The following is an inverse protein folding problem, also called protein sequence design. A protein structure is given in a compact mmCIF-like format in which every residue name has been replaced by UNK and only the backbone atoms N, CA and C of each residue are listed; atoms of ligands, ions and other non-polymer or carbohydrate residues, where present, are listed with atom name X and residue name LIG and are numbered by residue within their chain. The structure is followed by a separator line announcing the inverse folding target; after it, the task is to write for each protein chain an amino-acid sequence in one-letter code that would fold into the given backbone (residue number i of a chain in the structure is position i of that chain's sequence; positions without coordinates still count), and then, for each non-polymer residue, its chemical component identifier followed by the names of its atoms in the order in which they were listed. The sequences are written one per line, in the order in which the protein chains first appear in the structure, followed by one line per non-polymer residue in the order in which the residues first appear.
data_IF_931051374897
#
_entry.id   IF_931051374897
#
_cell.length_a   1.000
_cell.length_b   1.000
_cell.length_c   1.000
_cell.angle_alpha   90.00
_cell.angle_beta   90.00
_cell.angle_gamma   90.00
#
_symmetry.space_group_name_H-M   'P 1'
#
loop_
_entity.id
_entity.type
_entity.pdbx_description
1 polymer ?
2 branched ?
3 non-polymer ?
4 non-polymer ?
5 water ?
#
# COMPACT_ATOMS: atom_id res chain seq x y z
N UNK A 1 -5.50 -22.44 -6.24
CA UNK A 1 -5.55 -23.40 -7.38
C UNK A 1 -5.34 -24.83 -6.86
N UNK A 2 -4.13 -25.10 -6.37
CA UNK A 2 -3.80 -26.42 -5.83
C UNK A 2 -4.31 -26.53 -4.39
N UNK A 3 -4.61 -27.74 -3.96
CA UNK A 3 -5.11 -27.97 -2.61
C UNK A 3 -4.12 -27.60 -1.52
N UNK A 4 -4.64 -27.10 -0.40
CA UNK A 4 -3.81 -26.74 0.74
C UNK A 4 -3.51 -28.04 1.48
N UNK A 5 -2.40 -28.10 2.21
CA UNK A 5 -2.08 -29.32 2.94
C UNK A 5 -2.81 -29.30 4.28
N UNK A 6 -2.77 -30.42 4.99
CA UNK A 6 -3.39 -30.48 6.31
C UNK A 6 -2.70 -29.42 7.17
N UNK A 7 -3.49 -28.66 7.91
CA UNK A 7 -2.97 -27.62 8.78
C UNK A 7 -3.71 -27.64 10.11
N UNK A 8 -2.97 -27.43 11.20
CA UNK A 8 -3.58 -27.42 12.52
C UNK A 8 -3.53 -26.00 13.08
N UNK A 9 -4.69 -25.43 13.34
CA UNK A 9 -4.78 -24.08 13.88
C UNK A 9 -6.10 -23.91 14.59
N UNK A 10 -6.24 -22.84 15.39
CA UNK A 10 -7.47 -22.58 16.14
C UNK A 10 -8.69 -22.45 15.23
N UNK A 11 -9.78 -23.07 15.65
CA UNK A 11 -11.02 -23.03 14.88
C UNK A 11 -11.62 -21.63 14.93
N UNK A 12 -12.04 -21.10 13.77
CA UNK A 12 -12.62 -19.76 13.80
C UNK A 12 -13.97 -19.83 14.54
N UNK A 13 -14.25 -18.82 15.35
CA UNK A 13 -15.48 -18.77 16.14
C UNK A 13 -16.53 -17.83 15.52
N UNK A 14 -17.54 -18.42 14.89
CA UNK A 14 -18.60 -17.63 14.24
C UNK A 14 -19.29 -16.62 15.14
N UNK A 15 -19.51 -16.98 16.41
CA UNK A 15 -20.18 -16.08 17.34
C UNK A 15 -19.18 -15.29 18.18
N UNK A 16 -17.94 -15.19 17.68
CA UNK A 16 -16.88 -14.46 18.35
C UNK A 16 -16.00 -13.72 17.35
N UNK A 17 -16.18 -12.40 17.25
CA UNK A 17 -15.39 -11.59 16.31
C UNK A 17 -13.92 -11.55 16.71
N UNK A 18 -13.04 -11.27 15.76
CA UNK A 18 -11.62 -11.18 16.04
C UNK A 18 -11.34 -9.81 16.64
N UNK A 19 -12.01 -8.81 16.09
CA UNK A 19 -11.87 -7.44 16.55
C UNK A 19 -13.26 -6.83 16.70
N UNK A 20 -13.54 -6.31 17.90
CA UNK A 20 -14.84 -5.69 18.18
C UNK A 20 -14.70 -4.18 18.29
N UNK A 21 -13.45 -3.70 18.28
CA UNK A 21 -13.17 -2.28 18.40
C UNK A 21 -13.01 -1.55 17.07
N UNK A 22 -13.00 -2.30 15.96
CA UNK A 22 -12.84 -1.69 14.65
C UNK A 22 -13.65 -2.37 13.56
N UNK A 23 -13.87 -1.63 12.47
CA UNK A 23 -14.58 -2.12 11.31
C UNK A 23 -13.58 -3.00 10.55
N UNK A 24 -13.92 -4.26 10.33
CA UNK A 24 -13.01 -5.17 9.63
C UNK A 24 -13.41 -5.52 8.21
N UNK A 25 -14.52 -4.96 7.75
CA UNK A 25 -14.99 -5.19 6.37
C UNK A 25 -15.73 -3.94 5.92
N UNK A 26 -15.49 -3.52 4.68
CA UNK A 26 -16.15 -2.32 4.14
C UNK A 26 -17.57 -2.65 3.69
N UNK A 27 -18.38 -1.62 3.43
CA UNK A 27 -19.76 -1.87 2.97
C UNK A 27 -19.84 -2.58 1.62
N UNK A 28 -18.71 -2.63 0.89
CA UNK A 28 -18.71 -3.34 -0.39
C UNK A 28 -18.00 -4.68 -0.24
N UNK A 29 -17.94 -5.14 1.01
CA UNK A 29 -17.37 -6.43 1.37
C UNK A 29 -15.89 -6.66 1.09
N UNK A 30 -15.09 -5.62 1.29
CA UNK A 30 -13.64 -5.72 1.13
C UNK A 30 -13.07 -5.76 2.54
N UNK A 31 -12.19 -6.72 2.83
CA UNK A 31 -11.62 -6.79 4.18
C UNK A 31 -10.79 -5.54 4.50
N UNK A 32 -10.83 -5.13 5.77
CA UNK A 32 -10.00 -4.03 6.23
C UNK A 32 -9.01 -4.79 7.10
N UNK A 33 -7.74 -4.75 6.70
CA UNK A 33 -6.68 -5.50 7.35
C UNK A 33 -6.12 -4.93 8.64
N UNK A 34 -6.43 -5.63 9.74
CA UNK A 34 -5.97 -5.28 11.08
C UNK A 34 -5.36 -6.53 11.69
N UNK A 35 -4.44 -6.36 12.65
CA UNK A 35 -3.85 -7.51 13.32
C UNK A 35 -5.00 -8.22 14.05
N UNK A 36 -5.01 -9.55 13.97
CA UNK A 36 -6.05 -10.33 14.61
C UNK A 36 -7.13 -10.79 13.66
N UNK A 37 -7.15 -10.24 12.44
CA UNK A 37 -8.16 -10.61 11.46
C UNK A 37 -7.71 -11.71 10.50
N UNK A 38 -6.41 -12.01 10.48
CA UNK A 38 -5.92 -13.03 9.57
C UNK A 38 -4.94 -14.02 10.18
N UNK A 39 -4.97 -15.24 9.64
CA UNK A 39 -4.05 -16.28 10.06
C UNK A 39 -3.02 -16.26 8.94
N UNK A 40 -1.83 -15.75 9.24
CA UNK A 40 -0.80 -15.64 8.22
C UNK A 40 -0.29 -16.98 7.69
N UNK A 41 -0.43 -18.05 8.46
CA UNK A 41 0.03 -19.35 8.00
C UNK A 41 -0.84 -19.83 6.84
N UNK A 42 -2.14 -19.61 6.94
CA UNK A 42 -3.04 -20.01 5.88
C UNK A 42 -2.78 -19.15 4.64
N UNK A 43 -2.65 -17.84 4.82
CA UNK A 43 -2.40 -16.96 3.70
C UNK A 43 -1.04 -17.24 3.04
N UNK A 44 -0.01 -17.49 3.83
CA UNK A 44 1.31 -17.79 3.25
C UNK A 44 1.24 -19.04 2.39
N UNK A 45 0.51 -20.05 2.85
CA UNK A 45 0.35 -21.29 2.10
C UNK A 45 -0.32 -21.00 0.76
N UNK A 46 -1.44 -20.28 0.81
CA UNK A 46 -2.18 -19.95 -0.40
C UNK A 46 -1.32 -19.22 -1.44
N UNK A 47 -0.57 -18.22 -1.01
CA UNK A 47 0.26 -17.47 -1.97
C UNK A 47 1.52 -18.18 -2.41
N UNK A 48 2.11 -19.02 -1.56
CA UNK A 48 3.31 -19.74 -1.95
C UNK A 48 2.96 -20.82 -2.96
N UNK A 49 1.78 -21.42 -2.82
CA UNK A 49 1.36 -22.46 -3.75
C UNK A 49 1.18 -21.88 -5.15
N UNK A 50 1.04 -20.56 -5.22
CA UNK A 50 0.88 -19.88 -6.51
C UNK A 50 2.22 -19.28 -6.96
N UNK A 51 3.27 -19.49 -6.16
CA UNK A 51 4.60 -18.98 -6.44
C UNK A 51 4.51 -17.49 -6.75
N UNK A 52 3.82 -16.77 -5.88
CA UNK A 52 3.59 -15.34 -6.03
C UNK A 52 4.85 -14.48 -5.99
N UNK A 53 4.96 -13.55 -6.93
CA UNK A 53 6.08 -12.62 -6.97
C UNK A 53 5.52 -11.22 -6.74
N UNK A 54 6.06 -10.53 -5.76
CA UNK A 54 5.61 -9.18 -5.43
C UNK A 54 6.66 -8.14 -5.81
N UNK A 55 6.22 -7.12 -6.55
CA UNK A 55 7.13 -6.07 -6.93
C UNK A 55 6.92 -4.92 -5.96
N UNK A 56 8.01 -4.33 -5.49
CA UNK A 56 7.93 -3.21 -4.57
C UNK A 56 8.65 -2.04 -5.24
N UNK A 57 7.90 -1.01 -5.57
CA UNK A 57 8.45 0.14 -6.26
C UNK A 57 8.62 1.36 -5.37
N UNK A 58 9.76 2.04 -5.53
CA UNK A 58 10.04 3.25 -4.77
C UNK A 58 10.79 4.22 -5.66
N UNK A 59 10.58 5.51 -5.42
CA UNK A 59 11.25 6.56 -6.15
C UNK A 59 12.20 7.24 -5.17
N UNK A 60 13.43 7.45 -5.61
CA UNK A 60 14.41 8.09 -4.75
C UNK A 60 15.24 9.07 -5.58
N UNK A 61 14.78 10.31 -5.64
CA UNK A 61 15.47 11.33 -6.40
C UNK A 61 16.09 12.35 -5.46
N UNK A 62 17.20 12.94 -5.89
CA UNK A 62 17.90 13.95 -5.11
C UNK A 62 18.28 13.43 -3.71
N UNK A 63 17.97 14.21 -2.69
CA UNK A 63 18.29 13.87 -1.31
C UNK A 63 17.62 12.61 -0.77
N UNK A 64 16.57 12.15 -1.44
CA UNK A 64 15.86 10.97 -0.97
C UNK A 64 16.62 9.66 -1.12
N UNK A 65 17.72 9.67 -1.87
CA UNK A 65 18.49 8.45 -2.04
C UNK A 65 19.08 8.02 -0.70
N UNK A 66 19.18 8.98 0.23
CA UNK A 66 19.74 8.71 1.55
C UNK A 66 18.85 7.80 2.39
N UNK A 67 17.58 7.66 2.00
CA UNK A 67 16.64 6.82 2.75
C UNK A 67 16.63 5.36 2.30
N UNK A 68 17.25 5.07 1.15
CA UNK A 68 17.24 3.72 0.62
C UNK A 68 17.84 2.62 1.49
N UNK A 69 18.98 2.86 2.12
CA UNK A 69 19.61 1.83 2.95
C UNK A 69 18.69 1.29 4.03
N UNK A 70 18.12 2.17 4.86
CA UNK A 70 17.23 1.73 5.93
C UNK A 70 15.94 1.14 5.38
N UNK A 71 15.44 1.73 4.31
CA UNK A 71 14.21 1.24 3.69
C UNK A 71 14.40 -0.21 3.24
N UNK A 72 15.46 -0.45 2.47
CA UNK A 72 15.73 -1.80 1.97
C UNK A 72 16.12 -2.79 3.06
N UNK A 73 16.95 -2.37 4.01
CA UNK A 73 17.37 -3.26 5.09
C UNK A 73 16.18 -3.74 5.90
N UNK A 74 15.27 -2.82 6.21
CA UNK A 74 14.09 -3.20 7.00
C UNK A 74 13.10 -3.97 6.15
N UNK A 75 13.05 -3.69 4.84
CA UNK A 75 12.14 -4.44 3.97
C UNK A 75 12.59 -5.90 3.98
N UNK A 76 13.90 -6.11 4.00
CA UNK A 76 14.45 -7.45 4.03
C UNK A 76 14.04 -8.22 5.28
N UNK A 77 13.82 -7.50 6.38
CA UNK A 77 13.42 -8.15 7.62
C UNK A 77 11.93 -8.33 7.79
N UNK A 78 11.14 -7.47 7.15
CA UNK A 78 9.69 -7.51 7.33
C UNK A 78 8.75 -7.62 6.15
N UNK A 79 9.23 -7.35 4.94
CA UNK A 79 8.37 -7.36 3.77
C UNK A 79 8.35 -8.64 2.96
N UNK A 80 7.20 -9.31 2.98
CA UNK A 80 7.00 -10.54 2.21
C UNK A 80 8.10 -11.59 2.40
N UNK A 81 8.63 -11.71 3.61
CA UNK A 81 9.68 -12.69 3.86
C UNK A 81 9.16 -14.09 3.57
N UNK A 82 9.89 -14.83 2.75
CA UNK A 82 9.49 -16.17 2.38
C UNK A 82 8.95 -16.24 0.96
N UNK A 83 8.57 -15.08 0.42
CA UNK A 83 8.03 -15.01 -0.94
C UNK A 83 9.01 -14.34 -1.90
N UNK A 84 8.74 -14.47 -3.21
CA UNK A 84 9.60 -13.86 -4.21
C UNK A 84 9.33 -12.35 -4.24
N UNK A 85 10.39 -11.56 -4.13
CA UNK A 85 10.27 -10.11 -4.13
C UNK A 85 11.23 -9.47 -5.13
N UNK A 86 10.71 -8.50 -5.88
CA UNK A 86 11.52 -7.79 -6.85
C UNK A 86 11.39 -6.31 -6.54
N UNK A 87 12.48 -5.71 -6.08
CA UNK A 87 12.48 -4.29 -5.77
C UNK A 87 12.80 -3.51 -7.03
N UNK A 88 12.09 -2.40 -7.24
CA UNK A 88 12.34 -1.54 -8.38
C UNK A 88 12.62 -0.16 -7.81
N UNK A 89 13.87 0.28 -7.93
CA UNK A 89 14.25 1.58 -7.42
C UNK A 89 14.48 2.56 -8.57
N UNK A 90 13.58 3.54 -8.69
CA UNK A 90 13.68 4.55 -9.73
C UNK A 90 14.44 5.72 -9.11
N UNK A 91 15.58 6.06 -9.69
CA UNK A 91 16.40 7.12 -9.14
C UNK A 91 17.16 7.89 -10.21
N UNK A 92 17.59 9.09 -9.86
CA UNK A 92 18.36 9.94 -10.75
C UNK A 92 19.83 9.79 -10.40
N UNK A 93 20.12 8.92 -9.44
CA UNK A 93 21.48 8.66 -8.98
C UNK A 93 21.75 7.17 -8.82
N UNK A 94 21.80 6.42 -9.94
CA UNK A 94 22.04 4.97 -9.90
C UNK A 94 23.23 4.54 -9.05
N UNK A 95 24.33 5.28 -9.16
CA UNK A 95 25.53 4.95 -8.40
C UNK A 95 25.39 5.21 -6.90
N UNK A 96 24.35 5.95 -6.51
CA UNK A 96 24.14 6.28 -5.11
C UNK A 96 23.31 5.23 -4.36
N UNK A 97 22.76 4.25 -5.08
CA UNK A 97 21.97 3.21 -4.44
C UNK A 97 22.90 2.33 -3.60
N UNK A 98 22.57 2.17 -2.30
CA UNK A 98 23.39 1.37 -1.40
C UNK A 98 23.37 -0.11 -1.75
N UNK A 99 24.47 -0.81 -1.45
CA UNK A 99 24.57 -2.23 -1.71
C UNK A 99 24.01 -2.97 -0.50
N UNK A 100 22.73 -3.30 -0.56
CA UNK A 100 22.07 -4.01 0.53
C UNK A 100 22.05 -5.50 0.26
N UNK A 101 22.35 -6.29 1.28
CA UNK A 101 22.36 -7.74 1.15
C UNK A 101 20.94 -8.27 1.15
N UNK A 102 20.59 -9.02 0.11
CA UNK A 102 19.24 -9.55 -0.01
C UNK A 102 19.13 -11.04 0.29
N UNK A 103 18.00 -11.44 0.84
CA UNK A 103 17.77 -12.85 1.13
C UNK A 103 17.54 -13.58 -0.18
N UNK A 104 17.53 -14.91 -0.13
CA UNK A 104 17.34 -15.69 -1.34
C UNK A 104 15.96 -15.46 -1.97
N UNK A 105 15.89 -15.51 -3.30
CA UNK A 105 14.62 -15.31 -3.98
C UNK A 105 14.17 -13.87 -4.07
N UNK A 106 15.07 -12.94 -3.75
CA UNK A 106 14.76 -11.52 -3.78
C UNK A 106 15.79 -10.80 -4.65
N UNK A 107 15.31 -9.89 -5.49
CA UNK A 107 16.21 -9.15 -6.36
C UNK A 107 15.88 -7.68 -6.41
N UNK A 108 16.86 -6.89 -6.84
CA UNK A 108 16.67 -5.46 -6.93
C UNK A 108 17.13 -4.94 -8.28
N UNK A 109 16.29 -4.10 -8.87
CA UNK A 109 16.60 -3.48 -10.15
C UNK A 109 16.64 -1.98 -10.00
N UNK A 110 17.69 -1.36 -10.49
CA UNK A 110 17.82 0.09 -10.42
C UNK A 110 17.45 0.64 -11.79
N UNK A 111 16.45 1.52 -11.81
CA UNK A 111 16.01 2.13 -13.05
C UNK A 111 16.27 3.62 -13.00
N UNK A 112 17.11 4.11 -13.91
CA UNK A 112 17.43 5.53 -13.92
C UNK A 112 16.32 6.34 -14.58
N UNK A 113 15.99 7.48 -13.97
CA UNK A 113 14.96 8.36 -14.49
C UNK A 113 15.55 9.75 -14.70
N UNK A 134 9.81 -0.12 -19.59
CA UNK A 134 8.40 0.03 -19.91
C UNK A 134 7.53 -0.71 -18.90
N UNK A 135 6.24 -0.37 -18.87
CA UNK A 135 5.30 -0.98 -17.94
C UNK A 135 4.96 -2.43 -18.32
N UNK A 136 5.30 -2.81 -19.55
CA UNK A 136 5.04 -4.17 -20.03
C UNK A 136 5.94 -5.12 -19.25
N UNK A 137 7.05 -4.58 -18.77
CA UNK A 137 8.02 -5.35 -17.99
C UNK A 137 7.38 -5.88 -16.72
N UNK A 138 6.63 -5.02 -16.02
CA UNK A 138 5.96 -5.40 -14.79
C UNK A 138 5.03 -6.59 -15.00
N UNK A 139 4.28 -6.56 -16.10
CA UNK A 139 3.35 -7.63 -16.41
C UNK A 139 4.03 -8.99 -16.55
N UNK A 140 5.29 -8.98 -16.97
CA UNK A 140 6.02 -10.23 -17.16
C UNK A 140 6.91 -10.62 -15.99
N UNK A 141 7.16 -9.71 -15.06
CA UNK A 141 8.05 -10.03 -13.94
C UNK A 141 7.42 -10.23 -12.57
N UNK A 142 6.27 -9.60 -12.34
CA UNK A 142 5.62 -9.73 -11.03
C UNK A 142 4.11 -9.95 -11.14
N UNK A 143 3.53 -10.44 -10.05
CA UNK A 143 2.09 -10.69 -10.01
C UNK A 143 1.37 -9.52 -9.37
N UNK A 144 2.03 -8.90 -8.39
CA UNK A 144 1.46 -7.75 -7.70
C UNK A 144 2.47 -6.63 -7.62
N UNK A 145 1.96 -5.40 -7.58
CA UNK A 145 2.82 -4.23 -7.45
C UNK A 145 2.42 -3.49 -6.19
N UNK A 146 3.41 -3.14 -5.38
CA UNK A 146 3.20 -2.40 -4.15
C UNK A 146 4.02 -1.12 -4.31
N UNK A 147 3.32 0.01 -4.25
CA UNK A 147 3.94 1.31 -4.45
C UNK A 147 3.99 2.09 -3.14
N UNK A 148 5.21 2.41 -2.68
CA UNK A 148 5.36 3.14 -1.42
C UNK A 148 6.38 4.27 -1.48
N UNK A 149 6.35 5.12 -0.45
CA UNK A 149 7.31 6.22 -0.34
C UNK A 149 8.58 5.64 0.27
N UNK A 150 9.72 6.21 -0.07
CA UNK A 150 11.01 5.73 0.41
C UNK A 150 11.48 6.22 1.78
N UNK A 151 11.03 7.41 2.19
CA UNK A 151 11.42 7.93 3.50
C UNK A 151 10.59 7.26 4.60
N UNK A 152 10.72 5.94 4.65
CA UNK A 152 9.99 5.11 5.59
C UNK A 152 10.87 3.93 6.01
N UNK A 153 10.38 3.17 6.99
CA UNK A 153 11.08 1.98 7.43
C UNK A 153 10.06 0.95 7.91
N UNK A 154 10.34 -0.32 7.69
CA UNK A 154 9.45 -1.37 8.14
C UNK A 154 9.86 -1.69 9.57
N UNK A 155 8.87 -1.80 10.46
CA UNK A 155 9.11 -2.10 11.86
C UNK A 155 8.46 -3.43 12.28
N UNK A 156 7.58 -3.95 11.44
CA UNK A 156 6.90 -5.21 11.74
C UNK A 156 6.41 -5.82 10.44
N UNK A 157 5.85 -7.01 10.55
CA UNK A 157 5.34 -7.77 9.42
C UNK A 157 4.43 -7.04 8.44
N UNK A 158 4.78 -7.10 7.16
CA UNK A 158 3.95 -6.57 6.07
C UNK A 158 4.05 -7.70 5.06
N UNK A 159 3.00 -8.51 4.99
CA UNK A 159 3.01 -9.66 4.12
C UNK A 159 1.87 -9.83 3.13
N UNK A 160 1.66 -11.08 2.71
CA UNK A 160 0.64 -11.39 1.72
C UNK A 160 -0.79 -11.07 2.12
N UNK A 161 -1.02 -10.77 3.39
CA UNK A 161 -2.36 -10.40 3.83
C UNK A 161 -2.82 -9.14 3.10
N UNK A 162 -1.89 -8.38 2.53
CA UNK A 162 -2.27 -7.15 1.82
C UNK A 162 -2.58 -7.36 0.34
N UNK A 163 -2.16 -8.49 -0.21
CA UNK A 163 -2.36 -8.77 -1.63
C UNK A 163 -3.79 -9.01 -2.05
N UNK A 164 -4.18 -8.34 -3.14
CA UNK A 164 -5.53 -8.37 -3.65
C UNK A 164 -5.50 -7.59 -4.97
N UNK A 165 -6.57 -7.63 -5.77
CA UNK A 165 -6.51 -6.87 -7.03
C UNK A 165 -6.21 -5.38 -6.90
N UNK A 166 -6.77 -4.73 -5.88
CA UNK A 166 -6.54 -3.31 -5.67
C UNK A 166 -6.72 -2.92 -4.22
N UNK A 167 -5.69 -2.31 -3.62
CA UNK A 167 -5.81 -1.89 -2.23
C UNK A 167 -5.30 -0.48 -2.00
N UNK A 168 -5.89 0.15 -0.99
CA UNK A 168 -5.50 1.48 -0.57
C UNK A 168 -5.26 1.37 0.94
N UNK A 169 -4.62 2.38 1.51
CA UNK A 169 -4.30 2.37 2.94
C UNK A 169 -4.90 3.61 3.63
N UNK A 170 -5.49 3.41 4.80
CA UNK A 170 -6.08 4.52 5.54
C UNK A 170 -5.03 5.50 6.04
N UNK A 171 -5.21 6.78 5.69
CA UNK A 171 -4.30 7.82 6.13
C UNK A 171 -4.39 7.88 7.65
N UNK A 172 -3.25 7.85 8.35
CA UNK A 172 -3.26 7.89 9.82
C UNK A 172 -3.88 9.11 10.49
N UNK A 173 -4.00 10.21 9.77
CA UNK A 173 -4.56 11.43 10.34
C UNK A 173 -6.09 11.49 10.24
N UNK A 174 -6.69 10.66 9.38
CA UNK A 174 -8.13 10.71 9.20
C UNK A 174 -8.96 9.45 9.40
N UNK A 175 -8.36 8.38 9.90
CA UNK A 175 -9.12 7.13 10.05
C UNK A 175 -10.30 7.24 11.01
N UNK A 176 -10.26 8.23 11.91
CA UNK A 176 -11.36 8.40 12.85
C UNK A 176 -12.12 9.69 12.61
N UNK A 177 -11.89 10.29 11.45
CA UNK A 177 -12.54 11.56 11.09
C UNK A 177 -13.80 11.40 10.24
N UNK A 178 -14.65 12.43 10.27
CA UNK A 178 -15.87 12.41 9.47
C UNK A 178 -15.46 12.83 8.06
N UNK A 179 -16.16 12.33 7.05
CA UNK A 179 -15.81 12.64 5.66
C UNK A 179 -15.67 14.14 5.36
N UNK A 180 -16.43 14.97 6.06
CA UNK A 180 -16.35 16.41 5.83
C UNK A 180 -14.97 16.96 6.17
N UNK A 181 -14.26 16.25 7.05
CA UNK A 181 -12.92 16.68 7.45
C UNK A 181 -11.84 16.16 6.51
N UNK A 182 -12.16 15.15 5.71
CA UNK A 182 -11.19 14.59 4.76
C UNK A 182 -10.66 15.72 3.87
N UNK A 183 -9.36 15.75 3.65
CA UNK A 183 -8.78 16.79 2.82
C UNK A 183 -8.83 16.47 1.32
N UNK A 184 -10.00 16.05 0.85
CA UNK A 184 -10.19 15.76 -0.57
C UNK A 184 -10.09 17.09 -1.31
N UNK A 185 -9.99 17.02 -2.64
CA UNK A 185 -9.98 18.23 -3.44
C UNK A 185 -11.45 18.65 -3.45
N UNK A 186 -11.73 19.88 -3.03
CA UNK A 186 -13.11 20.35 -2.96
C UNK A 186 -13.58 21.29 -4.07
N UNK A 187 -12.70 21.60 -5.02
CA UNK A 187 -13.07 22.49 -6.12
C UNK A 187 -13.62 21.71 -7.31
N UNK A 188 -14.88 21.97 -7.69
CA UNK A 188 -15.55 21.31 -8.81
C UNK A 188 -14.78 21.41 -10.13
N UNK A 189 -13.91 22.40 -10.21
CA UNK A 189 -13.12 22.61 -11.43
C UNK A 189 -12.02 21.57 -11.60
N UNK A 190 -11.77 20.78 -10.56
CA UNK A 190 -10.73 19.75 -10.60
C UNK A 190 -11.32 18.36 -10.82
N UNK A 191 -10.61 17.53 -11.58
CA UNK A 191 -11.05 16.17 -11.86
C UNK A 191 -11.05 15.32 -10.60
N UNK A 192 -10.31 15.75 -9.58
CA UNK A 192 -10.22 15.02 -8.32
C UNK A 192 -11.30 15.46 -7.34
N UNK A 193 -12.20 16.33 -7.79
CA UNK A 193 -13.27 16.86 -6.96
C UNK A 193 -14.16 15.81 -6.30
N UNK A 194 -14.40 15.98 -5.00
CA UNK A 194 -15.26 15.09 -4.24
C UNK A 194 -16.06 15.97 -3.28
N UNK A 195 -17.39 16.01 -3.43
CA UNK A 195 -18.24 16.83 -2.56
C UNK A 195 -18.26 16.36 -1.10
N UNK A 196 -18.69 17.25 -0.22
CA UNK A 196 -18.74 16.97 1.21
C UNK A 196 -19.60 15.78 1.62
N UNK A 197 -20.59 15.42 0.79
CA UNK A 197 -21.46 14.30 1.12
C UNK A 197 -21.03 12.98 0.47
N UNK A 198 -19.81 12.96 -0.06
CA UNK A 198 -19.28 11.74 -0.68
C UNK A 198 -17.96 11.34 -0.06
N UNK A 199 -17.60 10.07 -0.23
CA UNK A 199 -16.34 9.58 0.30
C UNK A 199 -16.49 8.49 1.33
N UNK A 200 -15.66 7.45 1.21
CA UNK A 200 -15.67 6.33 2.15
C UNK A 200 -14.57 6.54 3.18
N UNK A 201 -13.35 6.69 2.70
CA UNK A 201 -12.19 6.89 3.56
C UNK A 201 -11.22 7.84 2.88
N UNK A 202 -10.23 8.32 3.64
CA UNK A 202 -9.21 9.15 3.04
C UNK A 202 -7.98 8.25 2.99
N UNK A 203 -7.60 7.87 1.78
CA UNK A 203 -6.45 7.01 1.58
C UNK A 203 -5.18 7.83 1.41
N UNK A 204 -4.07 7.33 1.93
CA UNK A 204 -2.80 8.05 1.81
C UNK A 204 -2.04 7.50 0.60
N UNK A 205 -1.49 8.41 -0.20
CA UNK A 205 -0.77 7.99 -1.40
C UNK A 205 0.56 7.31 -1.18
N UNK A 206 0.99 7.20 0.08
CA UNK A 206 2.27 6.60 0.40
C UNK A 206 2.31 5.08 0.42
N UNK A 207 1.16 4.43 0.22
CA UNK A 207 1.12 2.97 0.24
C UNK A 207 -0.14 2.46 -0.45
N UNK A 208 0.00 1.96 -1.66
CA UNK A 208 -1.14 1.41 -2.40
C UNK A 208 -0.58 0.34 -3.32
N UNK A 209 -1.46 -0.45 -3.93
CA UNK A 209 -0.98 -1.50 -4.82
C UNK A 209 -2.09 -2.41 -5.28
N UNK A 210 -1.72 -3.57 -5.79
CA UNK A 210 -2.69 -4.52 -6.30
C UNK A 210 -2.06 -5.32 -7.42
N UNK A 211 -2.88 -5.92 -8.27
CA UNK A 211 -2.33 -6.68 -9.39
C UNK A 211 -1.68 -5.67 -10.32
N UNK A 212 -0.76 -6.12 -11.16
CA UNK A 212 -0.11 -5.18 -12.08
C UNK A 212 -1.16 -4.49 -12.94
N UNK A 213 -2.12 -5.25 -13.45
CA UNK A 213 -3.17 -4.69 -14.29
C UNK A 213 -3.96 -3.58 -13.60
N UNK A 214 -4.38 -3.80 -12.36
CA UNK A 214 -5.14 -2.79 -11.63
C UNK A 214 -4.32 -1.56 -11.26
N UNK A 215 -3.07 -1.78 -10.90
CA UNK A 215 -2.20 -0.66 -10.55
C UNK A 215 -1.95 0.20 -11.78
N UNK A 216 -1.73 -0.43 -12.94
CA UNK A 216 -1.49 0.34 -14.15
C UNK A 216 -2.75 1.09 -14.57
N UNK A 217 -3.92 0.49 -14.34
CA UNK A 217 -5.17 1.15 -14.68
C UNK A 217 -5.32 2.41 -13.81
N UNK A 218 -4.99 2.27 -12.53
CA UNK A 218 -5.07 3.39 -11.60
C UNK A 218 -4.11 4.50 -11.99
N UNK A 219 -2.84 4.15 -12.22
CA UNK A 219 -1.85 5.16 -12.57
C UNK A 219 -2.17 5.86 -13.90
N UNK A 220 -2.70 5.11 -14.85
CA UNK A 220 -3.06 5.70 -16.15
C UNK A 220 -4.22 6.67 -15.96
N UNK A 221 -5.18 6.30 -15.12
CA UNK A 221 -6.34 7.14 -14.85
C UNK A 221 -5.90 8.42 -14.14
N UNK A 222 -5.02 8.26 -13.16
CA UNK A 222 -4.51 9.38 -12.39
C UNK A 222 -3.74 10.34 -13.30
N UNK A 223 -2.88 9.79 -14.14
CA UNK A 223 -2.07 10.59 -15.06
C UNK A 223 -2.94 11.42 -15.99
N UNK A 224 -3.96 10.80 -16.57
CA UNK A 224 -4.85 11.51 -17.48
C UNK A 224 -5.64 12.61 -16.76
N UNK A 225 -6.07 12.32 -15.54
CA UNK A 225 -6.83 13.30 -14.77
C UNK A 225 -5.96 14.52 -14.42
N UNK A 226 -4.70 14.27 -14.08
CA UNK A 226 -3.79 15.36 -13.74
C UNK A 226 -3.49 16.22 -14.96
N UNK A 227 -3.42 15.61 -16.13
CA UNK A 227 -3.16 16.37 -17.36
C UNK A 227 -4.34 17.29 -17.65
N UNK A 228 -5.55 16.79 -17.44
CA UNK A 228 -6.76 17.58 -17.67
C UNK A 228 -6.76 18.78 -16.72
N UNK A 229 -6.37 18.55 -15.48
CA UNK A 229 -6.32 19.63 -14.50
C UNK A 229 -5.28 20.66 -14.91
N UNK A 230 -4.15 20.19 -15.42
CA UNK A 230 -3.09 21.08 -15.86
C UNK A 230 -3.58 21.98 -16.99
N UNK A 231 -4.33 21.39 -17.91
CA UNK A 231 -4.87 22.14 -19.05
C UNK A 231 -5.85 23.21 -18.59
N UNK A 232 -6.53 22.97 -17.47
CA UNK A 232 -7.49 23.92 -16.95
C UNK A 232 -6.86 24.83 -15.90
N UNK A 233 -5.54 24.79 -15.81
CA UNK A 233 -4.82 25.62 -14.86
C UNK A 233 -5.17 25.40 -13.40
N UNK A 234 -5.31 24.15 -12.99
CA UNK A 234 -5.62 23.85 -11.60
C UNK A 234 -4.80 22.66 -11.12
N UNK A 235 -4.38 22.72 -9.86
CA UNK A 235 -3.58 21.67 -9.25
C UNK A 235 -4.29 21.20 -7.98
N UNK A 236 -4.60 19.91 -7.92
CA UNK A 236 -5.28 19.34 -6.76
C UNK A 236 -4.56 19.65 -5.46
N UNK A 237 -5.33 19.92 -4.41
CA UNK A 237 -4.79 20.27 -3.09
C UNK A 237 -3.67 19.35 -2.61
N UNK A 238 -3.80 18.05 -2.82
CA UNK A 238 -2.75 17.13 -2.40
C UNK A 238 -2.20 16.32 -3.57
N UNK A 239 -2.18 16.95 -4.73
CA UNK A 239 -1.65 16.37 -5.96
C UNK A 239 -2.12 14.95 -6.27
N UNK A 240 -1.18 14.05 -6.55
CA UNK A 240 -1.50 12.67 -6.89
C UNK A 240 -2.43 11.99 -5.89
N UNK A 241 -2.22 12.25 -4.60
CA UNK A 241 -3.06 11.66 -3.56
C UNK A 241 -4.53 12.07 -3.70
N UNK A 242 -4.77 13.30 -4.14
CA UNK A 242 -6.14 13.75 -4.33
C UNK A 242 -6.79 12.93 -5.43
N UNK A 243 -6.03 12.66 -6.50
CA UNK A 243 -6.56 11.86 -7.59
C UNK A 243 -6.71 10.40 -7.19
N UNK A 244 -5.80 9.92 -6.36
CA UNK A 244 -5.87 8.54 -5.88
C UNK A 244 -7.19 8.35 -5.14
N UNK A 245 -7.55 9.33 -4.33
CA UNK A 245 -8.79 9.26 -3.57
C UNK A 245 -10.02 9.31 -4.48
N UNK A 246 -9.95 10.10 -5.55
CA UNK A 246 -11.08 10.16 -6.47
C UNK A 246 -11.22 8.81 -7.16
N UNK A 247 -10.09 8.21 -7.55
CA UNK A 247 -10.13 6.91 -8.22
C UNK A 247 -10.69 5.82 -7.32
N UNK A 248 -10.22 5.75 -6.08
CA UNK A 248 -10.69 4.72 -5.15
C UNK A 248 -12.13 4.91 -4.70
N UNK A 249 -12.65 6.12 -4.86
CA UNK A 249 -14.04 6.38 -4.51
C UNK A 249 -14.91 5.76 -5.59
N UNK A 250 -14.49 5.92 -6.85
CA UNK A 250 -15.24 5.39 -8.00
C UNK A 250 -14.91 3.95 -8.38
N UNK A 251 -13.78 3.44 -7.91
CA UNK A 251 -13.37 2.05 -8.15
C UNK A 251 -12.96 1.56 -6.78
N UNK A 252 -13.90 0.97 -6.06
CA UNK A 252 -13.66 0.49 -4.70
C UNK A 252 -12.52 -0.51 -4.61
N UNK A 253 -11.61 -0.32 -3.65
CA UNK A 253 -10.50 -1.25 -3.50
C UNK A 253 -11.02 -2.58 -2.96
N UNK A 254 -10.36 -3.67 -3.30
CA UNK A 254 -10.80 -5.00 -2.85
C UNK A 254 -10.28 -5.37 -1.46
N UNK A 255 -9.40 -4.53 -0.93
CA UNK A 255 -8.87 -4.64 0.45
C UNK A 255 -8.47 -3.23 0.85
N UNK A 256 -8.62 -2.91 2.13
CA UNK A 256 -8.20 -1.60 2.64
C UNK A 256 -7.27 -1.91 3.79
N UNK A 257 -6.10 -1.29 3.83
CA UNK A 257 -5.16 -1.53 4.91
C UNK A 257 -5.37 -0.55 6.05
N UNK A 258 -5.32 -1.05 7.29
CA UNK A 258 -5.48 -0.19 8.46
C UNK A 258 -4.25 0.68 8.65
N UNK A 259 -4.35 1.68 9.54
CA UNK A 259 -3.21 2.58 9.80
C UNK A 259 -1.97 1.87 10.34
N UNK A 260 -2.10 0.59 10.65
CA UNK A 260 -0.95 -0.19 11.11
C UNK A 260 0.10 -0.15 10.02
N UNK A 261 -0.37 -0.02 8.77
CA UNK A 261 0.48 -0.03 7.59
C UNK A 261 1.08 1.32 7.16
N UNK A 262 0.68 2.40 7.82
CA UNK A 262 1.21 3.74 7.53
C UNK A 262 1.05 4.58 8.79
N UNK A 263 2.13 4.67 9.56
CA UNK A 263 2.07 5.42 10.82
C UNK A 263 3.29 6.30 11.07
N UNK A 264 3.15 7.19 12.05
CA UNK A 264 4.22 8.09 12.47
C UNK A 264 4.05 8.14 13.98
N UNK A 265 4.86 7.38 14.69
CA UNK A 265 4.78 7.31 16.15
C UNK A 265 5.14 8.61 16.85
N UNK A 266 6.02 9.39 16.25
CA UNK A 266 6.41 10.66 16.87
C UNK A 266 5.26 11.67 16.84
N UNK A 267 4.52 11.69 15.74
CA UNK A 267 3.41 12.63 15.59
C UNK A 267 2.09 12.09 16.14
N UNK A 268 1.92 10.77 16.13
CA UNK A 268 0.67 10.17 16.56
C UNK A 268 0.73 9.18 17.72
N UNK A 269 1.93 8.90 18.22
CA UNK A 269 2.07 7.97 19.33
C UNK A 269 1.77 6.52 18.98
N UNK A 270 1.28 5.77 19.95
CA UNK A 270 0.95 4.36 19.74
C UNK A 270 -0.38 4.05 20.42
N UNK A 271 -1.50 4.32 19.72
CA UNK A 271 -2.86 4.09 20.22
C UNK A 271 -3.13 2.61 20.48
N UNK A 272 -4.03 2.33 21.43
CA UNK A 272 -4.36 0.96 21.78
C UNK A 272 -4.98 0.21 20.60
N UNK A 273 -5.66 0.94 19.71
CA UNK A 273 -6.30 0.34 18.56
C UNK A 273 -5.28 -0.24 17.57
N UNK A 274 -4.03 0.18 17.70
CA UNK A 274 -2.97 -0.33 16.82
C UNK A 274 -2.13 -1.34 17.58
N UNK A 275 -2.36 -2.62 17.31
CA UNK A 275 -1.62 -3.68 17.97
C UNK A 275 -0.20 -3.81 17.44
N UNK A 276 0.01 -3.34 16.21
CA UNK A 276 1.33 -3.38 15.60
C UNK A 276 1.53 -2.12 14.76
N UNK A 277 2.78 -1.66 14.72
CA UNK A 277 3.17 -0.50 13.91
C UNK A 277 4.09 -1.18 12.90
N UNK A 278 3.61 -1.33 11.66
CA UNK A 278 4.35 -2.06 10.65
C UNK A 278 5.25 -1.28 9.68
N UNK A 279 4.78 -0.12 9.23
CA UNK A 279 5.51 0.68 8.25
C UNK A 279 5.35 2.13 8.70
N UNK A 280 6.47 2.76 9.04
CA UNK A 280 6.42 4.11 9.59
C UNK A 280 7.35 5.14 8.95
N UNK A 281 7.04 6.41 9.21
CA UNK A 281 7.82 7.52 8.70
C UNK A 281 9.14 7.61 9.44
N UNK A 282 10.18 8.07 8.74
CA UNK A 282 11.49 8.22 9.35
C UNK A 282 11.70 9.67 9.76
N UNK A 283 12.06 9.91 11.03
CA UNK A 283 12.28 11.27 11.55
C UNK A 283 13.52 11.92 10.94
#
# INVERSE_FOLDING_TARGET
MVSLPRMVYPQPKVLTPCRKDVLVVTPWLAPIVWEGTFNIDILNEQFRLQNTTIGLTVFAIKKYVAFLKLFLETAEKHFMVGHRVHYYVFTDQPAAVPRVTLGTGRQLSVLEVGAYKRWQDVSMRRMEMISDFCERRFLSEVDYLVCVDVDMEFRDHVGVEILTPLFGTLHPSFYGSSREAFTYERRPQSQAYIPKDEGDFYYMGAFFGGSVQEVQRLTRACHQAMMVDQANGIEAVWHDESHLNKYLLRHKPTKVLSPEYLWDQQLLGWPAVLRKLRFTAVP
#
